data_IF_563539120874
#
_entry.id   IF_563539120874
#
_cell.length_a   1.000
_cell.length_b   1.000
_cell.length_c   1.000
_cell.angle_alpha   90.00
_cell.angle_beta   90.00
_cell.angle_gamma   90.00
#
_symmetry.space_group_name_H-M   'P 1'
#
loop_
_entity.id
_entity.type
_entity.pdbx_description
1 polymer ?
#
# COMPACT_ATOMS: atom_id res chain seq x y z
N UNK A 1 -13.38 19.36 27.81
CA UNK A 1 -12.42 19.40 26.37
C UNK A 1 -12.97 20.09 25.76
N UNK A 2 -12.77 20.98 25.02
CA UNK A 2 -13.07 22.06 24.11
C UNK A 2 -12.30 21.74 22.88
N UNK A 3 -11.96 20.43 22.04
CA UNK A 3 -10.82 20.43 21.30
C UNK A 3 -11.14 20.63 19.67
N UNK A 4 -10.00 21.88 19.41
CA UNK A 4 -10.33 22.63 18.26
C UNK A 4 -9.68 21.69 16.99
N UNK A 5 -9.92 21.39 15.91
CA UNK A 5 -9.82 20.75 14.44
C UNK A 5 -8.32 21.39 14.37
N UNK A 6 -7.26 20.97 14.14
CA UNK A 6 -5.58 21.26 13.50
C UNK A 6 -6.11 22.00 12.40
N UNK A 7 -6.93 21.29 11.27
CA UNK A 7 -7.02 22.21 9.90
C UNK A 7 -7.88 23.36 10.22
N UNK A 8 -8.90 23.81 11.25
CA UNK A 8 -9.26 25.23 11.71
C UNK A 8 -8.10 26.24 11.74
N UNK A 9 -6.99 26.01 12.01
CA UNK A 9 -5.97 26.82 12.19
C UNK A 9 -5.30 27.45 11.11
N UNK A 10 -5.18 28.77 10.93
CA UNK A 10 -4.45 29.25 9.83
C UNK A 10 -3.14 29.24 9.94
N UNK A 11 -2.48 29.48 10.70
CA UNK A 11 -1.15 29.76 10.80
C UNK A 11 0.21 28.93 11.78
N UNK A 12 0.97 28.99 11.78
CA UNK A 12 2.04 28.11 12.45
C UNK A 12 2.25 28.94 14.08
N UNK A 13 1.75 30.14 14.81
CA UNK A 13 1.63 31.01 15.15
C UNK A 13 -0.01 30.59 16.10
N UNK A 14 -0.98 30.90 15.02
CA UNK A 14 -2.57 30.00 16.12
C UNK A 14 -2.14 28.52 16.49
N UNK A 15 -1.29 27.87 15.94
CA UNK A 15 -1.37 26.43 16.45
C UNK A 15 -0.15 26.59 17.61
N UNK A 16 0.68 27.40 17.55
CA UNK A 16 1.46 27.35 18.83
C UNK A 16 1.00 27.99 20.22
N UNK A 17 -0.29 28.79 19.66
CA UNK A 17 -0.84 29.50 20.76
C UNK A 17 -2.22 28.68 21.71
N UNK A 18 -2.79 27.55 20.52
CA UNK A 18 -3.41 26.72 20.84
C UNK A 18 -2.89 25.39 21.76
N UNK A 19 -1.39 24.91 21.39
CA UNK A 19 -0.56 23.98 21.99
C UNK A 19 -0.52 24.96 23.39
N UNK A 20 -0.09 26.11 23.86
CA UNK A 20 0.11 26.19 24.75
C UNK A 20 -0.87 26.75 25.77
N UNK A 21 -2.33 27.09 24.99
CA UNK A 21 -3.59 26.90 25.92
C UNK A 21 -4.16 25.70 26.26
N UNK A 22 -3.48 24.80 25.99
CA UNK A 22 -3.43 23.56 26.52
C UNK A 22 -2.51 22.64 27.03
N UNK A 23 -1.42 23.62 27.77
CA UNK A 23 -0.53 23.10 28.61
C UNK A 23 0.19 22.20 27.70
N UNK A 24 0.19 22.04 26.26
CA UNK A 24 1.14 21.27 25.57
C UNK A 24 2.64 21.31 25.04
N UNK A 25 3.65 20.91 25.55
CA UNK A 25 4.87 21.04 24.86
C UNK A 25 5.21 20.25 23.87
N UNK A 26 4.93 20.90 22.25
CA UNK A 26 6.07 20.01 21.30
C UNK A 26 6.45 20.93 20.89
N UNK A 27 7.67 19.96 20.24
CA UNK A 27 8.77 20.56 19.68
C UNK A 27 7.99 21.02 18.03
N UNK A 28 8.16 21.86 17.29
CA UNK A 28 7.68 22.64 16.38
C UNK A 28 8.42 23.51 15.69
N UNK A 29 9.16 23.26 14.53
CA UNK A 29 9.57 24.05 13.39
C UNK A 29 8.57 24.75 13.24
N UNK A 30 9.20 25.99 12.41
CA UNK A 30 8.41 27.22 11.51
C UNK A 30 8.16 26.73 10.31
N UNK A 31 8.95 26.32 9.64
CA UNK A 31 9.22 26.23 8.46
C UNK A 31 9.98 24.23 8.16
N UNK A 32 9.60 23.68 7.15
CA UNK A 32 10.25 21.95 7.39
C UNK A 32 11.94 22.36 6.73
N UNK A 33 12.58 21.58 7.70
CA UNK A 33 14.19 21.81 7.43
C UNK A 33 13.71 20.94 6.00
N UNK A 34 15.16 22.04 5.35
CA UNK A 34 15.68 20.72 3.93
C UNK A 34 16.89 19.78 4.22
N UNK A 35 17.19 19.27 3.44
CA UNK A 35 18.56 18.27 3.72
C UNK A 35 19.94 18.70 3.77
N UNK A 36 19.81 20.00 3.05
CA UNK A 36 20.76 20.88 3.93
C UNK A 36 21.42 21.08 4.99
N UNK A 37 19.74 21.79 6.01
CA UNK A 37 19.68 21.92 7.21
C UNK A 37 19.54 20.45 8.13
N UNK A 38 20.17 19.86 7.44
CA UNK A 38 19.67 17.77 8.39
C UNK A 38 18.45 17.92 9.13
N UNK A 39 17.42 17.51 7.91
CA UNK A 39 16.51 17.65 8.33
C UNK A 39 16.16 16.21 8.20
N UNK A 40 15.81 15.62 9.50
CA UNK A 40 15.76 13.92 9.87
C UNK A 40 14.70 13.01 8.62
N UNK A 41 14.05 13.89 8.13
CA UNK A 41 13.41 13.41 6.84
C UNK A 41 14.35 12.89 5.66
N UNK A 42 15.67 13.63 5.79
CA UNK A 42 16.61 13.51 4.69
C UNK A 42 17.71 12.51 4.98
N UNK A 43 17.88 12.12 6.14
CA UNK A 43 18.25 11.08 6.62
C UNK A 43 18.40 9.47 6.54
N UNK A 44 19.35 8.56 5.69
CA UNK A 44 19.06 7.56 5.42
C UNK A 44 18.83 6.33 6.96
N UNK A 45 18.04 5.62 6.02
CA UNK A 45 17.96 4.34 7.12
C UNK A 45 18.39 3.16 6.49
N UNK A 46 19.35 2.66 7.50
CA UNK A 46 19.71 0.78 7.35
C UNK A 46 18.63 0.02 7.65
N UNK A 47 18.31 -0.64 6.48
CA UNK A 47 17.16 -1.79 6.89
C UNK A 47 18.01 -3.17 6.54
N UNK A 48 18.89 -4.16 7.34
CA UNK A 48 19.61 -5.18 7.86
C UNK A 48 20.62 -4.79 7.02
N UNK A 49 20.78 -4.99 5.56
CA UNK A 49 22.46 -4.94 4.73
C UNK A 49 21.47 -3.78 3.53
N UNK A 50 20.82 -3.07 4.25
CA UNK A 50 20.22 -2.24 2.57
C UNK A 50 20.28 -0.85 3.20
N UNK A 51 20.94 0.41 2.35
CA UNK A 51 20.55 1.45 2.88
C UNK A 51 19.20 2.42 2.19
N UNK A 52 18.42 2.81 2.79
CA UNK A 52 17.35 3.19 2.32
C UNK A 52 17.71 4.76 2.47
N UNK A 53 18.01 5.56 1.47
CA UNK A 53 18.55 6.92 0.93
C UNK A 53 17.52 8.34 2.00
N UNK A 54 16.51 8.10 2.29
CA UNK A 54 15.97 8.88 3.02
C UNK A 54 14.70 8.29 3.78
N UNK A 55 13.96 9.11 4.44
CA UNK A 55 12.65 8.87 5.51
C UNK A 55 11.50 8.75 5.30
N UNK A 56 11.08 9.22 3.67
CA UNK A 56 10.08 9.22 3.08
C UNK A 56 9.81 7.64 2.50
N UNK A 57 8.43 7.35 2.95
CA UNK A 57 7.94 6.32 2.32
C UNK A 57 6.55 6.57 1.69
N UNK A 58 6.24 6.00 0.58
CA UNK A 58 4.87 5.66 -0.55
C UNK A 58 4.26 4.24 0.24
N UNK A 59 3.11 4.45 0.81
CA UNK A 59 2.68 3.26 1.57
C UNK A 59 1.75 3.19 0.16
N UNK A 60 1.19 1.53 0.68
CA UNK A 60 0.47 0.73 -0.69
C UNK A 60 -1.03 0.97 -0.09
N UNK A 61 -1.95 1.28 -1.12
CA UNK A 61 -2.89 1.74 -1.93
C UNK A 61 -3.09 1.06 -3.21
N UNK A 62 -4.95 0.77 -2.54
CA UNK A 62 -5.10 0.00 -3.61
C UNK A 62 -6.17 1.00 -4.53
N UNK A 63 -5.77 1.25 -5.55
CA UNK A 63 -6.04 2.10 -6.84
C UNK A 63 -7.18 1.80 -7.39
N UNK A 64 -8.03 0.46 -7.60
CA UNK A 64 -8.66 0.64 -8.32
C UNK A 64 -9.06 0.81 -9.97
N UNK A 65 -8.12 0.75 -10.26
CA UNK A 65 -8.07 1.58 -11.28
C UNK A 65 -8.10 0.56 -12.87
N UNK A 66 -7.10 -1.01 -12.06
CA UNK A 66 -6.62 -1.97 -13.19
C UNK A 66 -7.74 -2.03 -14.00
N UNK A 67 -7.21 -3.15 -15.48
CA UNK A 67 -7.96 -3.24 -16.31
C UNK A 67 -9.15 -4.76 -15.32
N UNK A 68 -10.01 -5.39 -15.70
CA UNK A 68 -10.53 -6.09 -15.35
C UNK A 68 -9.95 -7.55 -15.65
N UNK A 69 -9.15 -7.82 -16.19
CA UNK A 69 -8.50 -8.89 -16.01
C UNK A 69 -6.90 -8.75 -15.25
N UNK A 70 -6.84 -7.98 -14.39
CA UNK A 70 -6.01 -7.35 -13.19
C UNK A 70 -4.72 -6.94 -13.58
N UNK A 71 -4.59 -6.48 -14.50
CA UNK A 71 -3.57 -5.80 -15.17
C UNK A 71 -3.31 -4.24 -14.98
N UNK A 72 -2.39 -3.45 -15.06
CA UNK A 72 -1.84 -2.07 -15.01
C UNK A 72 -2.39 -1.08 -16.12
N UNK A 73 -3.55 -0.43 -15.57
CA UNK A 73 -3.71 0.56 -16.91
C UNK A 73 -3.28 1.73 -16.87
N UNK A 74 -3.79 2.90 -17.70
CA UNK A 74 -2.63 3.76 -18.13
C UNK A 74 -2.64 4.46 -17.16
N UNK A 75 -3.63 5.00 -15.96
CA UNK A 75 -3.78 5.25 -14.78
C UNK A 75 -2.76 4.90 -13.58
N UNK A 76 -3.00 3.45 -13.31
CA UNK A 76 -1.80 2.64 -12.57
C UNK A 76 -0.54 3.27 -12.79
N UNK A 77 -0.15 2.81 -14.09
CA UNK A 77 1.11 3.51 -14.69
C UNK A 77 1.54 4.60 -14.57
N UNK A 78 0.43 5.83 -14.64
CA UNK A 78 0.75 7.18 -14.21
C UNK A 78 1.17 7.07 -13.12
N UNK A 79 0.40 6.34 -12.36
CA UNK A 79 0.54 6.45 -10.85
C UNK A 79 2.03 5.95 -10.41
N UNK A 80 2.44 5.21 -10.45
CA UNK A 80 3.33 4.45 -10.45
C UNK A 80 4.87 5.63 -10.85
N UNK A 81 4.45 5.45 -11.87
CA UNK A 81 5.91 6.65 -12.26
C UNK A 81 5.74 7.78 -11.76
N UNK A 82 4.75 8.13 -11.05
CA UNK A 82 4.49 9.48 -9.74
C UNK A 82 5.27 9.10 -8.58
N UNK A 83 5.04 7.97 -8.20
CA UNK A 83 6.15 7.29 -6.97
C UNK A 83 7.73 7.22 -7.63
N UNK A 84 7.76 7.55 -8.37
CA UNK A 84 9.49 6.80 -9.18
C UNK A 84 9.74 8.75 -9.02
N UNK A 85 8.77 9.60 -9.36
CA UNK A 85 9.33 10.88 -9.08
C UNK A 85 8.98 11.57 -8.10
N UNK A 86 8.54 11.20 -6.85
CA UNK A 86 8.32 11.39 -5.60
C UNK A 86 9.62 11.91 -4.74
N UNK A 87 10.68 11.00 -5.45
CA UNK A 87 11.89 11.29 -4.51
C UNK A 87 11.70 10.43 -3.18
N UNK A 88 10.59 9.98 -2.92
CA UNK A 88 10.65 8.61 -1.98
C UNK A 88 11.85 7.76 -2.02
N UNK A 89 12.49 7.29 -1.68
CA UNK A 89 13.80 6.05 -1.24
C UNK A 89 12.72 4.52 -0.55
N UNK A 90 11.75 4.61 0.16
CA UNK A 90 11.01 3.30 0.44
C UNK A 90 9.80 3.33 -0.32
N UNK A 91 9.37 2.44 -1.19
CA UNK A 91 8.20 2.59 -2.13
C UNK A 91 7.21 1.02 -1.40
N UNK A 92 6.82 1.18 -0.08
CA UNK A 92 6.37 0.25 0.66
C UNK A 92 5.03 -0.64 -0.22
N UNK A 93 5.38 -1.52 -0.87
CA UNK A 93 4.43 -2.43 -2.14
C UNK A 93 3.63 -0.88 -3.16
N UNK A 94 4.23 0.16 -2.85
CA UNK A 94 3.13 1.03 -3.93
C UNK A 94 1.53 0.69 -3.98
N UNK A 95 1.58 -0.42 -4.54
CA UNK A 95 -0.03 -0.80 -4.23
C UNK A 95 -0.21 -2.26 -3.94
N UNK A 96 -1.70 -2.49 -3.21
CA UNK A 96 -1.95 -3.76 -2.73
C UNK A 96 -2.18 -5.04 -4.47
N UNK A 97 -1.71 -5.79 -4.81
CA UNK A 97 -2.10 -7.17 -5.79
C UNK A 97 -2.86 -7.80 -5.16
N UNK A 98 -3.81 -8.09 -5.45
CA UNK A 98 -4.68 -9.47 -4.96
C UNK A 98 -4.01 -10.92 -5.35
N UNK A 99 -3.83 -11.70 -4.07
CA UNK A 99 -3.51 -13.03 -4.42
C UNK A 99 -4.41 -14.49 -5.61
N UNK A 100 -5.62 -13.68 -5.18
CA UNK A 100 -6.36 -14.50 -5.58
C UNK A 100 -7.62 -13.37 -6.13
N UNK A 101 -8.23 -14.18 -7.48
CA UNK A 101 -9.21 -13.54 -8.16
C UNK A 101 -10.44 -12.81 -7.31
N UNK A 102 -10.99 -14.10 -6.49
CA UNK A 102 -12.13 -13.89 -5.26
C UNK A 102 -11.50 -13.42 -4.36
N UNK A 103 -10.77 -12.58 -3.77
CA UNK A 103 -9.97 -11.93 -3.05
C UNK A 103 -9.72 -10.59 -3.46
N UNK A 104 -10.10 -10.17 -4.21
CA UNK A 104 -9.90 -9.12 -4.96
C UNK A 104 -11.15 -8.12 -4.26
N UNK A 105 -10.60 -6.77 -3.47
CA UNK A 105 -11.40 -5.88 -2.96
C UNK A 105 -12.44 -4.85 -4.04
N UNK A 106 -12.13 -5.08 -5.38
CA UNK A 106 -12.50 -4.20 -6.31
C UNK A 106 -12.51 -5.26 -7.63
N UNK A 107 -13.25 -5.51 -8.84
CA UNK A 107 -12.86 -5.54 -9.89
C UNK A 107 -12.05 -5.58 -10.79
N UNK A 108 -11.39 -4.54 -10.69
CA UNK A 108 -10.63 -3.29 -11.01
C UNK A 108 -9.44 -3.32 -10.05
N UNK A 109 -8.92 -4.12 -8.89
CA UNK A 109 -7.70 -4.51 -8.28
C UNK A 109 -6.82 -5.06 -9.35
N UNK A 110 -5.62 -4.76 -9.15
CA UNK A 110 -4.04 -5.53 -9.62
C UNK A 110 -4.35 -6.83 -8.92
N UNK A 111 -3.64 -7.93 -9.50
CA UNK A 111 -4.05 -9.64 -9.63
C UNK A 111 -2.60 -9.93 -9.97
N UNK A 112 -1.68 -10.66 -9.14
CA UNK A 112 -0.71 -10.95 -9.04
C UNK A 112 -0.71 -12.33 -9.66
N UNK A 113 -0.57 -13.06 -10.62
CA UNK A 113 -0.64 -14.23 -11.11
C UNK A 113 0.43 -14.48 -12.40
N UNK A 114 0.68 -15.43 -13.02
CA UNK A 114 1.74 -15.47 -13.87
C UNK A 114 1.42 -15.12 -15.38
N UNK A 115 0.70 -15.29 -15.49
CA UNK A 115 0.37 -14.03 -16.78
C UNK A 115 0.56 -12.64 -16.61
N UNK A 116 0.65 -12.01 -15.41
CA UNK A 116 0.94 -11.02 -15.13
C UNK A 116 2.10 -10.55 -14.57
N UNK A 117 2.96 -11.22 -14.44
CA UNK A 117 4.15 -10.95 -13.93
C UNK A 117 4.82 -10.12 -14.96
N UNK A 118 4.42 -9.80 -16.45
CA UNK A 118 5.28 -9.03 -17.15
C UNK A 118 4.98 -7.39 -17.13
N UNK A 119 3.88 -7.53 -16.77
CA UNK A 119 3.50 -6.36 -16.91
C UNK A 119 3.52 -5.52 -15.55
N UNK A 120 4.05 -6.54 -14.06
CA UNK A 120 4.69 -6.22 -12.72
C UNK A 120 5.75 -5.68 -13.04
N UNK A 121 6.60 -5.83 -14.09
CA UNK A 121 7.59 -5.93 -14.26
C UNK A 121 8.17 -4.48 -15.06
N UNK A 122 7.24 -4.12 -15.83
CA UNK A 122 7.46 -3.11 -16.67
C UNK A 122 6.29 -2.04 -15.68
N UNK A 123 5.75 -2.47 -14.99
CA UNK A 123 5.70 -1.45 -14.07
C UNK A 123 6.58 -0.92 -12.76
N UNK A 124 7.16 -1.85 -12.44
CA UNK A 124 8.41 -1.36 -11.71
C UNK A 124 9.36 -0.44 -12.32
N UNK A 125 9.45 -1.41 -13.62
CA UNK A 125 10.50 -0.33 -14.32
C UNK A 125 9.71 1.18 -15.20
N UNK A 126 9.03 1.41 -15.07
CA UNK A 126 7.95 3.01 -15.19
C UNK A 126 8.49 3.36 -13.64
N UNK A 127 8.54 2.84 -12.96
CA UNK A 127 8.71 3.97 -11.55
C UNK A 127 10.38 4.00 -11.27
N UNK A 128 11.23 2.92 -11.55
CA UNK A 128 12.68 2.60 -11.74
C UNK A 128 13.15 3.97 -12.54
N UNK A 129 12.50 4.07 -13.66
CA UNK A 129 13.23 4.79 -14.78
C UNK A 129 12.77 6.34 -14.19
N UNK A 130 11.39 6.31 -14.50
CA UNK A 130 11.12 7.47 -13.84
C UNK A 130 11.84 8.12 -12.27
N UNK A 131 12.33 7.41 -11.40
CA UNK A 131 13.40 8.12 -10.85
C UNK A 131 14.72 8.40 -10.77
N UNK A 132 15.36 7.21 -11.64
CA UNK A 132 16.68 7.87 -12.50
C UNK A 132 16.55 9.02 -13.52
N UNK A 133 15.73 8.86 -14.51
CA UNK A 133 15.31 10.66 -14.88
C UNK A 133 15.52 11.49 -14.60
N UNK A 134 14.61 11.57 -12.94
CA UNK A 134 14.61 13.19 -11.97
C UNK A 134 16.23 13.16 -11.17
N UNK A 135 16.34 12.26 -10.89
CA UNK A 135 17.66 11.75 -9.69
C UNK A 135 18.59 11.51 -10.06
N UNK A 136 19.15 11.24 -11.33
CA UNK A 136 20.57 10.50 -11.86
C UNK A 136 20.39 8.67 -11.64
N UNK A 137 20.75 7.42 -12.19
CA UNK A 137 21.07 6.56 -12.18
C UNK A 137 21.60 5.62 -10.81
N UNK A 138 22.65 6.51 -10.02
CA UNK A 138 23.10 6.79 -8.71
C UNK A 138 22.22 6.79 -7.40
N UNK A 139 20.78 7.19 -7.83
CA UNK A 139 19.96 7.28 -7.19
C UNK A 139 19.22 6.04 -6.64
N UNK A 140 19.11 4.88 -8.01
CA UNK A 140 18.26 3.90 -7.96
C UNK A 140 19.46 3.03 -6.33
N UNK A 141 20.79 3.01 -6.15
CA UNK A 141 21.53 2.26 -5.70
C UNK A 141 21.14 2.14 -3.85
N UNK A 142 19.75 3.31 -3.87
CA UNK A 142 19.37 3.42 -2.08
C UNK A 142 17.80 3.36 -2.01
N UNK A 143 17.28 2.95 -3.10
CA UNK A 143 15.93 2.83 -3.91
C UNK A 143 15.55 1.78 -3.18
N UNK A 144 14.35 1.53 -1.87
CA UNK A 144 13.83 0.07 -1.61
C UNK A 144 12.61 0.14 -2.11
N UNK A 145 12.26 -1.02 -2.93
CA UNK A 145 10.58 -1.04 -3.72
C UNK A 145 10.08 -2.42 -2.98
N UNK A 146 9.27 -2.41 -2.64
CA UNK A 146 8.25 -3.94 -2.20
C UNK A 146 6.83 -3.69 -3.14
N UNK A 147 6.48 -4.80 -2.89
CA UNK A 147 5.10 -4.94 -3.18
C UNK A 147 4.05 -5.74 -2.41
N UNK A 148 3.00 -4.88 -1.96
CA UNK A 148 2.24 -5.78 -0.90
C UNK A 148 1.38 -6.87 -1.73
N UNK A 149 0.99 -7.72 -0.85
CA UNK A 149 0.28 -8.86 -1.33
C UNK A 149 -0.74 -8.96 -0.12
N UNK A 150 -2.23 -9.29 -0.93
CA UNK A 150 -3.52 -9.02 -0.40
C UNK A 150 -4.62 -10.17 -0.40
N UNK A 151 -5.14 -10.23 0.61
CA UNK A 151 -6.71 -10.88 0.12
C UNK A 151 -7.93 -10.29 1.03
N UNK A 152 -8.59 -9.61 0.22
CA UNK A 152 -9.70 -8.65 0.93
C UNK A 152 -10.53 -9.63 1.81
N UNK A 153 -11.18 -10.58 1.80
CA UNK A 153 -11.71 -11.36 3.07
C UNK A 153 -13.15 -10.84 2.71
N UNK A 154 -13.43 -10.71 4.11
CA UNK A 154 -14.67 -9.88 4.58
C UNK A 154 -15.20 -8.91 3.21
N UNK A 155 -14.31 -7.95 2.97
CA UNK A 155 -14.27 -6.80 2.09
C UNK A 155 -14.58 -7.34 0.44
N UNK A 156 -14.42 -8.30 0.21
CA UNK A 156 -14.37 -9.26 -1.48
C UNK A 156 -15.63 -8.40 -1.86
N UNK A 157 -14.83 -7.67 -3.21
CA UNK A 157 -15.93 -7.51 -4.16
C UNK A 157 -15.44 -7.51 -5.42
N UNK A 158 -15.24 -9.18 -5.81
CA UNK A 158 -14.20 -9.11 -6.94
C UNK A 158 -14.82 -9.32 -8.99
N UNK A 159 -16.10 -9.11 -8.61
CA UNK A 159 -17.09 -9.15 -9.84
C UNK A 159 -17.69 -7.93 -10.01
N UNK A 160 -18.10 -7.18 -8.78
CA UNK A 160 -18.84 -6.33 -9.04
C UNK A 160 -18.43 -5.15 -7.91
N UNK A 161 -18.71 -3.69 -7.92
CA UNK A 161 -18.48 -2.63 -7.02
C UNK A 161 -19.54 -2.47 -6.00
N UNK A 162 -20.59 -2.82 -6.29
CA UNK A 162 -21.62 -2.45 -5.17
C UNK A 162 -21.95 -3.80 -4.57
N UNK A 163 -21.21 -4.82 -4.87
CA UNK A 163 -21.52 -6.14 -4.25
C UNK A 163 -20.46 -6.91 -3.50
N UNK A 164 -20.65 -7.07 -2.38
CA UNK A 164 -19.60 -8.15 -1.25
C UNK A 164 -19.94 -9.18 -1.78
N UNK A 165 -18.99 -10.17 -1.66
CA UNK A 165 -18.71 -11.57 -1.96
C UNK A 165 -17.44 -12.13 -0.87
N UNK A 166 -18.15 -12.09 -0.22
CA UNK A 166 -16.95 -11.99 1.40
C UNK A 166 -16.74 -13.30 1.62
N UNK A 167 -15.32 -13.68 1.85
CA UNK A 167 -14.69 -15.03 1.86
C UNK A 167 -14.36 -14.62 3.64
N UNK A 168 -14.58 -15.28 4.38
CA UNK A 168 -13.95 -15.42 6.19
C UNK A 168 -13.67 -16.07 6.59
N UNK A 169 -12.80 -16.40 7.57
CA UNK A 169 -12.60 -17.53 8.40
C UNK A 169 -13.67 -18.10 9.40
N UNK A 170 -14.60 -17.02 9.94
CA UNK A 170 -15.82 -17.31 10.61
C UNK A 170 -16.21 -16.05 10.98
N UNK A 171 -17.79 -16.47 11.47
CA UNK A 171 -18.95 -15.78 11.32
C UNK A 171 -18.33 -14.84 12.85
N UNK A 172 -18.37 -13.34 12.73
CA UNK A 172 -18.12 -12.67 13.79
C UNK A 172 -19.60 -11.85 14.04
N UNK A 173 -20.16 -11.57 15.22
CA UNK A 173 -21.35 -10.92 15.73
C UNK A 173 -21.59 -9.44 15.78
N UNK A 174 -20.38 -9.00 15.08
CA UNK A 174 -20.79 -7.51 15.02
C UNK A 174 -20.44 -7.36 13.61
N UNK A 175 -19.71 -7.82 12.89
CA UNK A 175 -18.74 -7.38 11.51
C UNK A 175 -20.11 -8.29 10.83
N UNK A 176 -20.41 -9.15 10.73
CA UNK A 176 -21.65 -9.85 9.88
C UNK A 176 -22.52 -9.09 9.68
N UNK A 177 -23.71 -8.87 11.05
CA UNK A 177 -24.51 -7.93 10.42
C UNK A 177 -24.54 -6.47 9.60
N UNK A 178 -22.70 -6.07 10.26
CA UNK A 178 -22.42 -4.67 9.32
C UNK A 178 -22.33 -4.67 7.87
N UNK A 179 -21.42 -6.02 7.47
CA UNK A 179 -21.60 -6.27 6.19
C UNK A 179 -22.47 -6.62 5.50
N UNK A 180 -23.71 -6.91 5.95
CA UNK A 180 -25.19 -8.17 5.56
C UNK A 180 -24.76 -9.71 5.27
N UNK A 181 -23.96 -10.24 6.22
CA UNK A 181 -23.81 -11.43 5.96
C UNK A 181 -24.02 -12.19 6.52
N UNK A 182 -25.01 -12.92 6.28
CA UNK A 182 -25.95 -14.23 7.42
C UNK A 182 -25.09 -14.63 7.79
N UNK A 183 -25.21 -15.30 9.27
CA UNK A 183 -24.79 -15.96 10.46
C UNK A 183 -25.12 -17.11 10.22
N UNK A 184 -26.10 -17.68 9.15
CA UNK A 184 -26.02 -19.37 9.45
C UNK A 184 -25.88 -19.76 7.77
N UNK A 185 -25.32 -18.61 6.91
CA UNK A 185 -24.48 -18.80 6.08
C UNK A 185 -23.28 -19.80 5.65
N UNK A 186 -22.73 -20.67 5.98
CA UNK A 186 -21.89 -20.88 5.43
C UNK A 186 -20.75 -21.06 4.87
N UNK A 187 -21.47 -20.72 3.27
CA UNK A 187 -20.63 -20.97 1.91
C UNK A 187 -19.59 -20.15 1.70
N UNK A 188 -19.59 -19.03 2.53
CA UNK A 188 -18.71 -17.77 2.71
C UNK A 188 -17.68 -18.37 3.62
N UNK A 189 -17.77 -18.83 4.77
CA UNK A 189 -16.47 -19.39 5.09
C UNK A 189 -16.03 -20.78 5.00
N UNK A 190 -14.26 -20.21 5.08
CA UNK A 190 -13.34 -20.79 4.29
C UNK A 190 -13.17 -22.08 4.90
N UNK A 191 -13.01 -23.09 4.07
CA UNK A 191 -12.72 -24.54 4.76
C UNK A 191 -10.91 -24.52 5.22
N UNK A 192 -10.76 -25.68 5.83
CA UNK A 192 -9.15 -25.52 5.98
C UNK A 192 -8.33 -25.84 5.04
N UNK A 193 -8.92 -26.30 3.57
CA UNK A 193 -8.34 -27.12 2.29
C UNK A 193 -8.84 -25.03 1.53
N UNK A 194 -9.05 -24.48 1.61
CA UNK A 194 -8.94 -22.84 0.93
C UNK A 194 -8.49 -22.56 1.58
N UNK A 195 -7.95 -22.63 2.83
CA UNK A 195 -6.96 -21.55 3.77
C UNK A 195 -5.67 -21.85 3.28
N UNK A 196 -5.29 -23.60 3.09
CA UNK A 196 -3.73 -24.26 2.72
C UNK A 196 -3.68 -23.45 0.71
N UNK A 197 -4.95 -23.34 0.28
CA UNK A 197 -4.37 -22.78 -1.32
C UNK A 197 -4.31 -21.42 -1.33
N UNK A 198 -4.60 -20.98 0.21
CA UNK A 198 -4.63 -19.31 -0.04
C UNK A 198 -3.11 -19.23 0.71
N UNK A 199 -2.63 -20.04 1.44
CA UNK A 199 -1.05 -19.88 1.46
C UNK A 199 -0.41 -20.11 0.23
N UNK A 200 -0.67 -21.37 -0.62
CA UNK A 200 0.09 -21.36 -1.46
C UNK A 200 -0.05 -20.17 -2.22
N UNK A 201 -1.17 -19.51 -2.26
CA UNK A 201 -1.15 -18.72 -3.88
C UNK A 201 -0.12 -17.36 -2.95
N UNK A 202 -0.39 -16.92 -1.84
CA UNK A 202 0.83 -16.11 -1.20
C UNK A 202 2.11 -16.39 -1.48
N UNK A 203 2.12 -17.79 -1.43
CA UNK A 203 4.08 -18.11 -1.42
C UNK A 203 4.29 -17.94 -3.31
N UNK A 204 3.13 -18.64 -4.06
CA UNK A 204 3.41 -18.09 -5.16
C UNK A 204 3.73 -16.58 -5.75
N UNK A 205 2.20 -16.07 -5.28
CA UNK A 205 2.79 -14.53 -5.80
C UNK A 205 3.94 -13.78 -5.00
N UNK A 206 4.90 -14.10 -4.05
CA UNK A 206 5.89 -13.56 -3.66
C UNK A 206 7.08 -14.14 -4.46
N UNK A 207 7.29 -15.61 -5.08
CA UNK A 207 7.68 -15.57 -5.95
C UNK A 207 7.65 -14.89 -7.27
N UNK A 208 6.73 -14.94 -7.97
CA UNK A 208 6.20 -14.14 -8.79
C UNK A 208 6.72 -12.10 -8.62
N UNK A 209 6.48 -12.09 -7.81
CA UNK A 209 6.89 -10.65 -6.89
C UNK A 209 8.78 -10.56 -7.11
N UNK A 210 9.49 -11.72 -6.91
CA UNK A 210 10.58 -11.48 -6.66
C UNK A 210 11.60 -11.57 -8.10
N UNK A 211 10.73 -12.29 -8.72
CA UNK A 211 11.15 -12.94 -10.77
C UNK A 211 10.71 -11.81 -11.47
N UNK A 212 9.72 -10.84 -11.05
CA UNK A 212 9.48 -9.30 -11.29
C UNK A 212 10.27 -8.23 -10.98
N UNK A 213 10.97 -8.45 -10.07
CA UNK A 213 12.37 -7.62 -9.58
C UNK A 213 11.97 -6.76 -8.31
N UNK A 214 11.02 -6.71 -7.39
CA UNK A 214 10.54 -6.48 -6.10
C UNK A 214 11.49 -6.93 -5.26
N UNK A 215 12.41 -6.42 -4.48
CA UNK A 215 12.93 -6.61 -3.09
C UNK A 215 12.36 -7.15 -1.95
N UNK A 216 11.42 -6.79 -1.80
CA UNK A 216 10.70 -7.27 -0.81
C UNK A 216 9.23 -7.68 -1.20
N UNK A 217 8.59 -8.25 -0.48
CA UNK A 217 6.55 -8.43 -0.17
C UNK A 217 6.19 -8.21 1.17
N UNK A 218 5.41 -7.46 1.32
CA UNK A 218 4.54 -6.99 2.26
C UNK A 218 3.10 -8.34 2.52
N UNK A 219 3.01 -8.90 3.24
CA UNK A 219 1.79 -9.41 3.22
C UNK A 219 0.88 -8.99 4.06
N UNK A 220 0.15 -8.75 3.83
CA UNK A 220 -1.03 -7.77 4.24
C UNK A 220 -2.19 -8.79 4.84
N UNK A 221 -2.51 -8.43 6.27
CA UNK A 221 -3.04 -9.54 7.13
C UNK A 221 -4.13 -8.83 8.06
N UNK A 222 -5.06 -8.09 7.11
CA UNK A 222 -6.34 -7.33 7.97
C UNK A 222 -7.29 -7.38 7.52
N UNK A 223 -7.67 -8.26 6.87
CA UNK A 223 -8.99 -8.26 6.77
C UNK A 223 -9.14 -9.99 6.68
#
# INVERSE_FOLDING_TARGET
MNWQRIGALKSVDEFRQYLSSQQIDLPLDDEPLSAEQNSPLAEPIKVGNFTVGNRWCVHPMEGWDATADGRPSELTTRRWRNFGLSGCKLIWGGEAFAVQADGRANPNQLLNRPENTDAMRDLLGTLTSAHAERFGESALDDLLVGLQLTHSGRFCRPNRKDKLEPRIVYHHPVLDPKFGINADDDSVVLTDDDIKRLIDSYISAAKLAQNAGFQFVDVKHCH
#
